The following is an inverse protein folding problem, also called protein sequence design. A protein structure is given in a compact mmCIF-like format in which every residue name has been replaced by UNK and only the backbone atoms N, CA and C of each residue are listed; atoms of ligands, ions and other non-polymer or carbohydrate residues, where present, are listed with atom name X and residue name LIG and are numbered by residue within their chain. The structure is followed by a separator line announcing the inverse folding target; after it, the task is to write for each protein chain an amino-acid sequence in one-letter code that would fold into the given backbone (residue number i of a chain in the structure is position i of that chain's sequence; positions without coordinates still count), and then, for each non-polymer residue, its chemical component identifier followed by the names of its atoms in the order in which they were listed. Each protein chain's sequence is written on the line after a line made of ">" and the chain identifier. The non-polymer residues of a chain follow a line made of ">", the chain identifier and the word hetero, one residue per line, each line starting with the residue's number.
data_IF_413935551669
#
_entry.id   IF_413935551669
#
_cell.length_a   1.000
_cell.length_b   1.000
_cell.length_c   1.000
_cell.angle_alpha   90.00
_cell.angle_beta   90.00
_cell.angle_gamma   90.00
#
_symmetry.space_group_name_H-M   'P 1'
#
loop_
_entity.id
_entity.type
_entity.pdbx_description
1 polymer ?
#
# COMPACT_ATOMS: atom_id res chain seq x y z
N UNK A 1 3.39 0.56 1.33
CA UNK A 1 4.71 1.68 0.73
C UNK A 1 4.24 3.02 -0.20
N UNK A 2 4.34 4.12 -0.06
CA UNK A 2 3.74 5.45 -0.77
C UNK A 2 5.23 5.99 -1.56
N UNK A 3 5.05 5.57 -2.70
CA UNK A 3 5.54 5.98 -3.73
C UNK A 3 5.15 7.62 -4.40
N UNK A 4 6.40 8.18 -4.99
CA UNK A 4 5.87 9.87 -5.06
C UNK A 4 5.26 9.28 -6.90
N UNK A 5 5.79 8.93 -7.08
CA UNK A 5 4.21 8.50 -8.49
C UNK A 5 4.71 9.03 -9.28
N UNK A 6 5.74 9.68 -9.93
CA UNK A 6 6.76 10.15 -11.05
C UNK A 6 7.98 9.35 -11.45
N UNK A 7 8.43 8.85 -10.25
CA UNK A 7 10.14 8.35 -10.60
C UNK A 7 9.94 6.95 -11.47
N UNK A 8 10.57 6.66 -11.98
CA UNK A 8 11.09 5.40 -12.80
C UNK A 8 10.74 3.80 -11.99
N UNK A 9 10.94 3.82 -10.62
CA UNK A 9 10.55 2.76 -9.74
C UNK A 9 8.92 3.16 -9.60
N UNK A 10 8.10 4.10 -9.23
CA UNK A 10 6.73 4.19 -9.40
C UNK A 10 5.74 3.98 -10.01
N UNK A 11 6.39 4.30 -11.71
CA UNK A 11 6.02 3.81 -12.74
C UNK A 11 6.03 2.17 -13.02
N UNK A 12 6.84 1.77 -12.58
CA UNK A 12 7.16 -0.02 -12.75
C UNK A 12 6.43 -0.78 -11.74
N UNK A 13 5.74 -0.21 -10.56
CA UNK A 13 5.01 -0.75 -9.18
C UNK A 13 6.20 -0.97 -7.88
N UNK A 14 6.97 -0.30 -8.55
CA UNK A 14 8.17 -1.22 -7.26
C UNK A 14 8.67 0.12 -6.37
N UNK A 15 7.41 0.59 -5.91
CA UNK A 15 7.08 1.51 -4.89
C UNK A 15 8.32 1.73 -3.72
N UNK A 16 8.85 0.41 -3.58
CA UNK A 16 9.50 0.24 -2.28
C UNK A 16 11.28 0.81 -2.42
N UNK A 17 11.43 1.24 -4.09
CA UNK A 17 12.80 1.54 -4.35
C UNK A 17 12.57 3.01 -4.67
N UNK A 18 11.33 3.29 -4.11
CA UNK A 18 11.35 4.84 -4.32
C UNK A 18 12.21 5.71 -3.52
N UNK A 19 13.04 7.15 -4.12
CA UNK A 19 13.93 6.97 -2.85
C UNK A 19 13.54 8.73 -2.14
N UNK A 20 12.30 9.05 -2.75
CA UNK A 20 11.27 10.16 -2.17
C UNK A 20 10.58 9.57 -1.10
N UNK A 21 9.96 8.13 -0.98
CA UNK A 21 9.42 7.42 0.05
C UNK A 21 9.85 6.43 -0.06
N UNK A 22 8.70 4.75 0.05
CA UNK A 22 9.49 4.11 -0.45
C UNK A 22 9.64 3.23 1.17
N UNK A 23 10.35 2.96 1.57
CA UNK A 23 10.70 2.13 2.81
C UNK A 23 10.58 2.92 4.04
N UNK A 24 10.78 4.57 3.77
CA UNK A 24 10.63 5.38 5.15
C UNK A 24 9.19 5.84 4.92
N UNK A 25 8.00 5.33 4.24
CA UNK A 25 6.90 5.99 3.95
C UNK A 25 5.84 5.31 3.71
N UNK A 26 6.08 3.91 4.79
CA UNK A 26 5.27 2.71 4.52
C UNK A 26 4.10 3.14 5.79
N UNK A 27 2.75 2.74 5.27
CA UNK A 27 1.57 3.03 6.32
C UNK A 27 1.60 1.64 7.42
N UNK A 28 1.09 2.27 8.50
CA UNK A 28 1.75 1.13 9.70
C UNK A 28 2.90 0.82 10.58
N UNK A 29 4.09 1.64 9.93
CA UNK A 29 5.26 1.93 10.35
C UNK A 29 5.75 3.60 10.87
N UNK A 30 5.57 4.19 9.66
CA UNK A 30 5.50 5.86 10.05
C UNK A 30 4.33 7.07 9.45
N UNK A 31 3.21 5.96 9.39
CA UNK A 31 1.99 6.61 9.51
C UNK A 31 0.77 5.49 10.23
N UNK A 32 -0.35 5.88 10.31
CA UNK A 32 -1.06 5.36 11.05
C UNK A 32 -2.07 4.33 10.34
N UNK A 33 -1.86 2.74 10.78
CA UNK A 33 -2.38 1.60 10.18
C UNK A 33 -3.87 1.02 10.08
N UNK A 34 -4.13 -0.34 9.76
CA UNK A 34 -5.04 -1.06 9.66
C UNK A 34 -5.52 -1.11 11.23
N UNK A 35 -4.63 -0.91 12.52
CA UNK A 35 -4.97 -1.47 14.24
C UNK A 35 -6.04 -0.37 14.02
N UNK A 36 -7.04 -0.09 13.40
CA UNK A 36 -8.05 1.11 13.83
C UNK A 36 -9.56 0.78 12.98
N UNK A 37 -10.56 1.11 13.54
CA UNK A 37 -11.49 0.89 12.65
C UNK A 37 -11.57 1.67 11.13
N UNK A 38 -10.39 2.32 10.88
CA UNK A 38 -10.30 4.12 9.88
C UNK A 38 -8.95 3.64 9.65
N UNK A 39 -8.90 3.66 8.18
CA UNK A 39 -7.28 4.75 8.26
C UNK A 39 -7.06 5.25 7.16
N UNK A 40 -6.16 6.21 6.69
CA UNK A 40 -6.24 7.20 5.48
C UNK A 40 -5.24 6.48 4.73
N UNK A 41 -5.36 5.87 3.57
CA UNK A 41 -4.20 5.33 2.44
C UNK A 41 -4.43 6.18 1.15
N UNK A 42 -3.41 6.04 0.29
CA UNK A 42 -3.53 6.71 -1.10
C UNK A 42 -4.18 5.51 -1.38
N UNK A 43 -5.12 6.05 -2.93
CA UNK A 43 -5.93 5.61 -3.40
C UNK A 43 -5.29 4.72 -4.51
N UNK A 44 -4.07 4.87 -5.07
CA UNK A 44 -3.33 3.81 -5.39
C UNK A 44 -2.62 2.69 -5.03
N UNK A 45 -2.91 2.22 -3.25
CA UNK A 45 -2.54 1.45 -2.82
C UNK A 45 -3.74 0.70 -2.32
N UNK A 46 -5.27 1.13 -2.84
CA UNK A 46 -6.18 0.41 -3.01
C UNK A 46 -6.90 -0.51 -3.87
N UNK A 47 -6.92 -1.73 -3.57
CA UNK A 47 -6.93 -3.25 -4.61
C UNK A 47 -8.02 -3.25 -4.69
N UNK A 48 -9.29 -3.96 -5.36
CA UNK A 48 -10.56 -4.04 -5.62
C UNK A 48 -10.14 -5.78 -5.53
N UNK A 49 -10.48 -6.52 -4.58
CA UNK A 49 -11.14 -7.66 -4.34
C UNK A 49 -11.97 -8.70 -5.33
N UNK A 50 -10.98 -9.59 -5.96
CA UNK A 50 -11.95 -10.59 -7.03
C UNK A 50 -13.25 -11.28 -5.88
N UNK A 51 -14.64 -11.12 -6.58
CA UNK A 51 -15.77 -11.22 -6.20
C UNK A 51 -15.52 -12.92 -5.51
N UNK A 52 -14.29 -14.07 -5.64
CA UNK A 52 -14.51 -14.74 -5.19
C UNK A 52 -13.24 -15.22 -3.93
N UNK A 53 -13.28 -13.76 -3.71
CA UNK A 53 -12.02 -13.20 -2.29
C UNK A 53 -13.18 -12.71 -0.74
N UNK A 54 -13.08 -13.35 -0.06
CA UNK A 54 -13.88 -12.44 1.04
C UNK A 54 -12.87 -11.69 2.09
N UNK A 55 -13.34 -11.05 2.59
CA UNK A 55 -12.49 -9.81 3.23
C UNK A 55 -11.37 -10.67 4.16
N UNK A 56 -11.84 -11.99 4.86
CA UNK A 56 -10.58 -12.78 5.76
C UNK A 56 -9.98 -12.90 5.46
N UNK A 57 -9.74 -13.32 3.75
CA UNK A 57 -8.66 -13.77 3.11
C UNK A 57 -8.19 -12.22 2.31
N UNK A 58 -8.80 -11.53 1.89
CA UNK A 58 -8.43 -10.47 1.86
C UNK A 58 -7.27 -9.42 2.93
N UNK A 59 -7.40 -9.88 3.85
CA UNK A 59 -6.81 -9.18 5.14
C UNK A 59 -5.57 -9.91 4.85
N UNK A 60 -4.80 -11.04 4.30
CA UNK A 60 -3.92 -11.93 3.96
C UNK A 60 -3.21 -11.82 2.71
N UNK A 61 -3.34 -10.63 1.94
CA UNK A 61 -2.84 -10.63 0.73
C UNK A 61 -1.69 -10.21 0.62
N UNK A 62 -0.62 -10.94 1.22
CA UNK A 62 0.66 -10.71 1.71
C UNK A 62 1.42 -12.12 1.58
N UNK A 63 2.09 -12.22 0.25
CA UNK A 63 2.52 -13.52 -0.25
C UNK A 63 3.39 -14.58 0.77
#
# INVERSE_FOLDING_TARGET
>A
MTGCGTCNPCHNGQYHFCSEGGINDTIGLFHDGGWSEFCAVPAEQVYKLPQNINLKQGERMDN
#
